data_IF_278553808937
#
_entry.id   IF_278553808937
#
_cell.length_a   1.000
_cell.length_b   1.000
_cell.length_c   1.000
_cell.angle_alpha   90.00
_cell.angle_beta   90.00
_cell.angle_gamma   90.00
#
_symmetry.space_group_name_H-M   'P 1'
#
loop_
_entity.id
_entity.type
_entity.pdbx_description
1 polymer ?
#
# COMPACT_ATOMS: atom_id res chain seq x y z
N UNK A 1 7.45 19.47 -30.77
CA UNK A 1 6.40 19.20 -30.01
C UNK A 1 7.23 18.28 -29.36
N UNK A 2 7.22 18.14 -27.83
CA UNK A 2 7.47 17.45 -26.66
C UNK A 2 6.35 16.98 -25.98
N UNK A 3 5.76 16.03 -26.56
CA UNK A 3 4.30 15.04 -26.13
C UNK A 3 4.05 14.83 -24.74
N UNK A 4 5.46 15.56 -23.89
CA UNK A 4 5.26 14.92 -22.03
C UNK A 4 4.47 15.88 -21.69
N UNK A 5 3.61 15.13 -20.57
CA UNK A 5 2.67 15.36 -19.75
C UNK A 5 3.13 17.05 -19.36
N UNK A 6 2.24 17.60 -18.81
CA UNK A 6 2.94 18.77 -17.73
C UNK A 6 3.08 19.12 -16.50
N UNK A 7 2.47 17.69 -15.57
CA UNK A 7 2.36 17.72 -14.02
C UNK A 7 2.96 15.83 -14.15
N UNK A 8 3.06 15.05 -13.49
CA UNK A 8 3.56 13.40 -12.72
C UNK A 8 3.13 13.46 -11.77
N UNK A 9 2.21 12.86 -10.98
CA UNK A 9 2.40 12.37 -9.64
C UNK A 9 3.39 11.13 -9.56
N UNK A 10 4.08 11.56 -8.50
CA UNK A 10 5.32 9.90 -7.96
C UNK A 10 4.24 9.43 -6.76
N UNK A 11 4.28 7.85 -7.06
CA UNK A 11 4.02 6.94 -6.29
C UNK A 11 4.97 6.36 -5.70
N UNK A 12 4.97 6.89 -4.03
CA UNK A 12 6.84 5.88 -3.61
C UNK A 12 6.07 4.26 -3.08
N UNK A 13 6.68 3.44 -3.57
CA UNK A 13 6.13 2.10 -3.00
C UNK A 13 7.75 1.58 -2.73
N UNK A 14 8.70 2.18 -1.99
CA UNK A 14 9.96 1.91 -1.96
C UNK A 14 9.40 1.23 0.01
N UNK A 15 9.09 1.61 0.42
CA UNK A 15 8.85 1.08 1.78
C UNK A 15 8.12 -0.66 1.46
N UNK A 16 6.78 -0.18 0.84
CA UNK A 16 6.27 -1.74 0.58
C UNK A 16 7.04 -2.80 -0.10
N UNK A 17 7.83 -2.75 -1.28
CA UNK A 17 8.97 -3.26 -1.95
C UNK A 17 9.92 -3.61 -1.17
N UNK A 18 10.47 -2.71 -0.91
CA UNK A 18 11.60 -2.89 0.15
C UNK A 18 12.19 -3.49 0.58
N UNK A 19 10.65 -3.14 1.53
CA UNK A 19 11.04 -4.26 2.98
C UNK A 19 10.81 -5.81 2.99
N UNK A 20 10.27 -6.17 1.57
CA UNK A 20 9.74 -7.66 0.86
C UNK A 20 10.76 -8.03 0.12
N UNK A 21 12.08 -7.28 -0.33
CA UNK A 21 12.85 -7.87 -0.94
C UNK A 21 14.00 -7.99 0.00
N UNK A 22 14.27 -7.12 1.44
CA UNK A 22 15.73 -7.34 2.01
C UNK A 22 15.64 -8.54 2.62
N UNK A 23 16.88 -9.03 2.70
CA UNK A 23 17.54 -10.26 3.57
C UNK A 23 17.09 -10.68 4.36
N UNK A 24 17.56 -9.63 5.45
CA UNK A 24 17.12 -9.41 6.82
C UNK A 24 15.70 -8.95 7.47
N UNK A 25 15.45 -9.24 8.77
CA UNK A 25 14.09 -8.72 9.59
C UNK A 25 14.84 -7.28 9.51
N UNK A 26 13.79 -6.40 9.29
CA UNK A 26 13.47 -5.19 9.34
C UNK A 26 12.83 -5.12 10.52
N UNK A 27 12.79 -4.11 11.38
CA UNK A 27 11.95 -3.72 12.73
C UNK A 27 11.11 -2.91 11.86
N UNK A 28 9.75 -2.93 13.11
CA UNK A 28 8.25 -2.30 12.86
C UNK A 28 9.13 -0.98 13.44
N UNK A 29 9.61 -0.64 13.99
CA UNK A 29 9.68 0.62 14.60
C UNK A 29 10.77 1.34 13.25
N UNK A 30 11.86 0.75 12.77
CA UNK A 30 12.49 1.22 11.39
C UNK A 30 11.15 1.52 10.12
N UNK A 31 10.86 0.68 9.92
CA UNK A 31 9.64 0.52 8.90
C UNK A 31 8.58 2.05 9.36
N UNK A 32 8.35 2.17 10.12
CA UNK A 32 7.73 3.69 10.45
C UNK A 32 8.31 4.35 10.57
N UNK A 33 9.25 4.63 11.11
CA UNK A 33 10.69 5.90 10.77
C UNK A 33 11.07 5.89 9.56
N UNK A 34 10.93 5.17 8.09
CA UNK A 34 11.06 5.03 6.90
C UNK A 34 9.53 5.85 6.64
N UNK A 35 8.48 5.40 6.65
CA UNK A 35 7.33 5.82 6.06
C UNK A 35 6.82 7.50 6.91
N UNK A 36 7.38 7.51 7.79
CA UNK A 36 7.10 9.07 8.20
C UNK A 36 8.41 9.89 7.59
N UNK A 37 9.33 9.52 7.95
CA UNK A 37 10.51 10.71 6.98
C UNK A 37 10.37 10.38 5.48
N UNK A 38 9.85 9.56 4.77
CA UNK A 38 9.02 9.84 3.32
C UNK A 38 8.09 10.61 3.17
N UNK A 39 7.03 10.90 3.93
CA UNK A 39 6.26 11.98 4.38
C UNK A 39 6.55 13.15 4.22
N UNK A 40 8.28 13.75 4.96
CA UNK A 40 8.54 14.68 5.06
C UNK A 40 9.07 15.43 3.65
N UNK A 41 9.36 14.12 2.81
CA UNK A 41 9.82 14.73 1.59
C UNK A 41 9.27 15.71 0.52
N UNK A 42 7.68 15.95 0.61
CA UNK A 42 6.80 16.64 -0.21
C UNK A 42 6.43 15.28 -1.04
N UNK A 43 6.32 14.16 -0.88
CA UNK A 43 5.48 13.41 -1.55
C UNK A 43 4.55 12.90 -1.32
N UNK A 44 3.06 12.74 -1.95
CA UNK A 44 1.30 12.95 -1.73
C UNK A 44 1.48 11.43 -2.23
N UNK A 45 2.03 10.67 -2.18
CA UNK A 45 1.68 9.16 -2.03
C UNK A 45 2.34 8.41 -2.14
N UNK A 46 2.54 7.38 -1.03
CA UNK A 46 3.29 6.50 -0.37
C UNK A 46 2.76 4.65 -0.11
N UNK A 47 2.59 3.85 -0.69
CA UNK A 47 2.57 2.52 -0.34
C UNK A 47 3.40 2.33 0.83
N UNK A 48 2.55 2.01 1.96
CA UNK A 48 3.10 2.26 2.98
C UNK A 48 3.10 0.43 3.90
N UNK A 49 1.75 -0.23 3.45
CA UNK A 49 2.51 -1.64 3.46
C UNK A 49 1.88 -2.64 2.84
N UNK A 50 1.92 -3.90 3.21
CA UNK A 50 1.47 -5.06 2.23
C UNK A 50 0.93 -5.68 3.13
N UNK A 51 -0.56 -6.88 2.94
CA UNK A 51 -1.50 -7.35 3.54
C UNK A 51 -1.45 -8.34 3.07
N UNK A 52 -0.86 -9.35 2.56
CA UNK A 52 -0.09 -10.21 1.45
C UNK A 52 0.23 -11.46 2.41
N UNK A 53 -0.45 -12.55 2.49
CA UNK A 53 -0.10 -13.70 3.27
C UNK A 53 1.53 -13.38 3.63
N UNK A 54 1.85 -13.58 5.40
CA UNK A 54 3.37 -13.29 6.03
C UNK A 54 3.90 -14.88 5.34
N UNK A 55 2.96 -16.11 5.02
CA UNK A 55 3.98 -17.41 4.61
C UNK A 55 4.55 -16.75 3.27
N UNK A 56 4.40 -16.01 2.62
CA UNK A 56 4.49 -15.56 1.41
C UNK A 56 5.61 -14.42 1.38
N UNK A 57 5.27 -13.51 2.31
CA UNK A 57 5.77 -12.46 2.08
C UNK A 57 6.42 -12.31 3.90
N UNK A 58 7.15 -12.76 4.47
CA UNK A 58 7.59 -12.61 5.81
C UNK A 58 8.31 -11.29 6.05
N UNK A 59 8.58 -10.34 5.47
CA UNK A 59 8.95 -8.82 5.33
C UNK A 59 7.97 -8.13 6.02
N UNK A 60 6.55 -8.94 5.73
CA UNK A 60 5.22 -7.58 5.58
C UNK A 60 4.16 -8.61 6.81
N UNK A 61 4.91 -9.54 8.18
CA UNK A 61 4.15 -10.37 9.08
C UNK A 61 3.73 -8.98 10.44
N UNK A 62 4.27 -8.11 10.03
CA UNK A 62 4.25 -6.97 11.05
C UNK A 62 3.39 -5.50 10.25
N UNK A 63 2.63 -6.15 9.17
CA UNK A 63 1.67 -5.11 8.75
C UNK A 63 1.10 -4.07 9.58
N UNK A 64 0.01 -4.93 10.23
CA UNK A 64 -0.47 -4.19 10.97
C UNK A 64 -0.42 -3.58 12.21
N UNK A 65 1.10 -3.81 12.44
CA UNK A 65 1.60 -3.01 13.98
C UNK A 65 2.17 -2.01 12.85
N UNK A 66 2.73 -2.10 11.91
CA UNK A 66 3.18 -0.90 11.33
C UNK A 66 2.50 0.22 10.97
N UNK A 67 1.20 -0.22 10.57
CA UNK A 67 0.22 0.84 9.98
C UNK A 67 -0.61 1.28 11.80
N UNK A 68 -0.82 0.63 12.37
CA UNK A 68 -1.29 1.23 13.55
C UNK A 68 -0.16 2.25 14.50
N UNK A 69 0.96 1.75 14.13
CA UNK A 69 2.17 2.82 14.80
C UNK A 69 2.39 3.93 13.73
N UNK A 70 2.68 4.12 12.79
CA UNK A 70 2.76 5.55 12.45
C UNK A 70 1.71 6.65 11.89
N UNK A 71 1.87 7.78 12.11
CA UNK A 71 1.37 8.93 12.34
C UNK A 71 0.89 9.83 10.62
N UNK A 72 -0.33 9.49 10.33
CA UNK A 72 -0.31 10.27 9.07
C UNK A 72 -0.17 11.91 9.02
N UNK A 73 0.58 11.77 7.44
CA UNK A 73 0.84 13.19 7.49
C UNK A 73 -0.44 13.90 6.63
N UNK A 74 -0.44 15.70 6.93
CA UNK A 74 -2.06 15.87 6.21
C UNK A 74 -1.31 16.13 4.87
N UNK A 75 -2.29 16.33 3.59
CA UNK A 75 -2.00 16.04 2.28
C UNK A 75 -1.06 14.95 1.87
N UNK A 76 -0.75 13.66 2.60
CA UNK A 76 -0.01 12.27 2.10
C UNK A 76 -1.29 11.66 1.85
N UNK A 77 -1.45 10.73 0.78
CA UNK A 77 -2.38 9.37 0.41
C UNK A 77 -1.60 8.24 1.08
N UNK A 78 -1.69 7.71 2.23
CA UNK A 78 -1.27 6.22 2.12
C UNK A 78 -2.21 5.04 1.51
N UNK A 79 -1.55 4.13 0.96
CA UNK A 79 -1.96 3.08 0.60
C UNK A 79 -1.60 1.70 1.18
N UNK A 80 -2.43 0.20 1.21
CA UNK A 80 -1.69 -0.86 1.47
C UNK A 80 -2.71 -1.73 0.37
N UNK A 81 -1.28 -2.35 -0.03
CA UNK A 81 -1.62 -3.44 -0.85
C UNK A 81 -2.23 -5.25 -0.75
N UNK A 82 -3.24 -5.33 -1.14
CA UNK A 82 -4.30 -6.54 -1.14
C UNK A 82 -4.30 -7.18 -2.20
N UNK A 83 -4.26 -8.80 -2.12
CA UNK A 83 -4.87 -9.75 -3.21
C UNK A 83 -5.53 -10.49 -3.00
N UNK A 84 -5.90 -10.91 -1.60
CA UNK A 84 -7.41 -11.48 -1.72
C UNK A 84 -8.54 -10.87 -0.28
N UNK A 85 -9.06 -11.66 -0.18
CA UNK A 85 -10.73 -11.65 0.67
C UNK A 85 -9.71 -11.34 2.17
N UNK A 86 -9.04 -12.34 2.50
CA UNK A 86 -8.40 -11.90 3.79
C UNK A 86 -7.14 -10.56 3.72
N UNK A 87 -6.41 -10.60 3.34
CA UNK A 87 -6.04 -9.41 3.43
C UNK A 87 -6.51 -8.45 2.78
N UNK A 88 -7.83 -7.77 2.25
CA UNK A 88 -8.23 -6.91 2.02
C UNK A 88 -9.30 -6.53 3.78
N UNK A 89 -9.73 -7.69 4.14
CA UNK A 89 -10.35 -7.56 5.33
C UNK A 89 -9.50 -6.86 6.47
N UNK A 90 -8.09 -7.30 6.96
CA UNK A 90 -7.12 -7.36 7.26
C UNK A 90 -6.56 -5.40 7.27
N UNK A 91 -6.52 -4.87 5.61
CA UNK A 91 -6.71 -3.68 5.62
C UNK A 91 -7.66 -2.89 6.00
N UNK A 92 -8.83 -3.35 5.50
CA UNK A 92 -10.11 -2.77 5.88
C UNK A 92 -10.45 -2.10 7.67
N UNK A 93 -9.54 -2.72 8.65
CA UNK A 93 -9.38 -1.99 9.92
C UNK A 93 -8.76 -0.80 10.02
N UNK A 94 -7.52 -0.54 9.05
CA UNK A 94 -7.26 0.82 9.03
C UNK A 94 -7.45 1.48 7.92
N UNK A 95 -9.01 1.68 7.63
CA UNK A 95 -9.38 2.73 6.48
C UNK A 95 -9.24 3.97 7.16
N UNK A 96 -9.14 4.10 8.27
CA UNK A 96 -8.89 6.02 8.75
C UNK A 96 -7.82 6.58 8.60
N UNK A 97 -6.95 5.42 8.27
CA UNK A 97 -4.78 5.77 8.23
C UNK A 97 -5.22 5.57 6.27
N UNK A 98 -5.81 4.55 5.48
CA UNK A 98 -5.02 3.58 4.51
C UNK A 98 -6.77 4.01 3.39
N UNK A 99 -6.22 4.50 2.11
CA UNK A 99 -6.87 4.16 0.97
C UNK A 99 -6.48 2.87 1.02
N UNK A 100 -7.49 1.98 0.64
CA UNK A 100 -6.63 0.75 0.15
C UNK A 100 -6.73 0.31 -1.20
N UNK A 101 -5.98 -0.06 -1.75
CA UNK A 101 -5.83 0.25 -3.48
C UNK A 101 -5.39 -1.55 -3.06
N UNK A 102 -5.96 -2.41 -4.30
CA UNK A 102 -5.77 -3.68 -4.34
C UNK A 102 -6.15 -4.23 -5.55
N UNK A 103 -5.40 -5.49 -6.50
CA UNK A 103 -5.87 -6.27 -6.87
C UNK A 103 -6.45 -7.70 -7.10
N UNK A 104 -7.66 -7.47 -7.02
CA UNK A 104 -7.99 -9.05 -7.21
C UNK A 104 -7.50 -10.20 -8.13
N UNK A 105 -7.18 -10.61 -8.51
CA UNK A 105 -6.59 -11.50 -9.80
C UNK A 105 -7.82 -12.79 -9.27
N UNK A 106 -8.98 -12.55 -9.93
CA UNK A 106 -9.79 -14.19 -9.77
C UNK A 106 -9.42 -14.74 -10.43
N UNK A 107 -8.22 -15.55 -10.61
CA UNK A 107 -8.28 -16.78 -11.43
C UNK A 107 -9.32 -17.92 -11.38
N UNK A 108 -10.53 -17.44 -12.54
CA UNK A 108 -11.25 -18.39 -13.16
C UNK A 108 -10.39 -20.04 -13.67
N UNK A 109 -10.27 -21.57 -12.99
CA UNK A 109 -9.83 -21.90 -13.59
C UNK A 109 -10.74 -21.74 -15.30
N UNK A 110 -9.43 -21.70 -16.72
CA UNK A 110 -10.44 -21.87 -17.55
C UNK A 110 -10.62 -20.61 -18.40
N UNK A 111 -10.26 -19.39 -18.05
CA UNK A 111 -10.62 -18.28 -18.67
C UNK A 111 -9.44 -17.18 -18.77
N UNK A 112 -8.66 -16.91 -19.91
CA UNK A 112 -7.48 -15.56 -20.16
C UNK A 112 -8.27 -14.90 -19.28
N UNK A 113 -7.28 -13.97 -18.18
CA UNK A 113 -7.21 -13.74 -17.32
C UNK A 113 -7.85 -11.78 -17.77
N UNK A 114 -9.12 -11.36 -17.40
CA UNK A 114 -9.16 -10.07 -16.64
C UNK A 114 -8.56 -9.70 -15.68
N UNK A 115 -7.75 -8.68 -15.37
CA UNK A 115 -7.43 -7.55 -14.45
C UNK A 115 -9.01 -6.66 -14.50
N UNK A 116 -9.53 -7.03 -12.86
CA UNK A 116 -10.50 -5.80 -12.12
C UNK A 116 -9.79 -5.52 -11.47
N UNK A 117 -9.62 -3.82 -11.83
CA UNK A 117 -9.27 -2.56 -10.55
C UNK A 117 -10.44 -2.31 -10.57
N UNK A 118 -10.57 -2.91 -8.67
CA UNK A 118 -11.77 -2.18 -8.22
C UNK A 118 -11.47 -1.09 -7.94
N UNK A 119 -11.92 0.16 -8.80
CA UNK A 119 -11.90 1.47 -8.41
C UNK A 119 -12.42 1.89 -6.84
N UNK A 120 -12.10 2.75 -6.26
CA UNK A 120 -12.24 2.92 -5.04
C UNK A 120 -13.59 3.89 -5.24
N UNK A 121 -14.50 3.52 -4.43
CA UNK A 121 -15.68 4.58 -3.88
C UNK A 121 -15.31 5.66 -3.63
N UNK A 122 -15.28 6.74 -4.15
CA UNK A 122 -15.24 8.27 -4.01
C UNK A 122 -16.20 8.41 -2.36
N UNK A 123 -16.13 8.23 -1.56
CA UNK A 123 -16.53 8.78 -0.42
C UNK A 123 -16.97 10.53 -0.63
N UNK A 124 -18.25 10.85 -0.70
CA UNK A 124 -18.87 12.03 -0.54
C UNK A 124 -19.12 12.39 0.77
N UNK A 125 -18.07 13.49 1.29
CA UNK A 125 -17.92 14.13 2.79
C UNK A 125 -19.84 14.93 2.60
N UNK A 126 -20.61 14.58 3.31
CA UNK A 126 -21.64 15.43 3.78
C UNK A 126 -20.84 15.45 5.07
#
# INVERSE_FOLDING_TARGET
MTDLPRHVEVHEEGPREGFQIEPGPISTADKIKLIEALAETGLHHIQAASFVSPRIVPGWADAEDVVAGFTPKEGVHYTGLWFNASGFNRALVFRNKLTITGSISLRRKGSPGRTCTAATPKMSRR
#
